data_IF_179188609490
#
_entry.id   IF_179188609490
#
_cell.length_a   1.000
_cell.length_b   1.000
_cell.length_c   1.000
_cell.angle_alpha   90.00
_cell.angle_beta   90.00
_cell.angle_gamma   90.00
#
_symmetry.space_group_name_H-M   'P 1'
#
loop_
_entity.id
_entity.type
_entity.pdbx_description
1 polymer ?
#
# COMPACT_ATOMS: atom_id res chain seq x y z
N UNK A 1 12.69 -2.03 -8.68
CA UNK A 1 11.63 -2.98 -8.01
C UNK A 1 11.69 -2.74 -6.63
N UNK A 2 10.03 -3.38 -6.16
CA UNK A 2 9.50 -3.05 -4.81
C UNK A 2 10.78 -4.40 -3.92
N UNK A 3 11.32 -3.99 -2.94
CA UNK A 3 12.30 -4.92 -1.89
C UNK A 3 11.86 -5.09 -0.46
N UNK A 4 10.83 -4.20 -0.51
CA UNK A 4 10.13 -4.11 0.75
C UNK A 4 8.48 -2.93 1.40
N UNK A 5 7.93 -3.49 2.07
CA UNK A 5 6.61 -2.36 2.44
C UNK A 5 6.87 -2.60 4.09
N UNK A 6 6.14 -1.09 4.40
CA UNK A 6 5.65 -1.25 5.65
C UNK A 6 4.49 0.11 5.85
N UNK A 7 4.05 0.06 7.18
CA UNK A 7 2.68 0.68 7.30
C UNK A 7 3.19 2.12 7.62
N UNK A 8 2.20 3.32 7.19
CA UNK A 8 3.29 4.42 8.14
C UNK A 8 1.97 4.75 7.97
N UNK A 9 1.70 5.88 9.02
CA UNK A 9 0.42 6.79 9.25
C UNK A 9 1.18 8.25 9.25
N UNK A 10 0.22 8.80 8.40
CA UNK A 10 0.62 10.22 8.10
C UNK A 10 -1.01 10.90 7.50
N UNK A 11 -1.23 12.10 8.46
CA UNK A 11 -2.58 12.48 7.96
C UNK A 11 -3.66 12.09 8.25
N UNK A 12 -3.97 11.08 9.28
CA UNK A 12 -4.17 10.47 10.08
C UNK A 12 -4.73 8.90 8.80
N UNK A 13 -4.29 8.89 8.10
CA UNK A 13 -4.65 8.08 7.07
C UNK A 13 -2.93 6.82 7.50
N UNK A 14 -3.54 5.37 7.33
CA UNK A 14 -2.37 4.46 7.00
C UNK A 14 -2.21 4.18 5.91
N UNK A 15 -0.74 4.84 5.43
CA UNK A 15 -0.64 4.40 3.95
C UNK A 15 0.94 3.02 4.10
N UNK A 16 0.44 2.33 2.46
CA UNK A 16 1.76 1.43 2.14
C UNK A 16 2.67 2.12 1.83
N UNK A 17 3.77 2.48 2.89
CA UNK A 17 4.76 2.63 1.73
C UNK A 17 5.92 1.75 1.12
N UNK A 18 6.75 2.10 0.12
CA UNK A 18 7.22 0.83 -0.62
C UNK A 18 8.73 1.36 -0.41
N UNK A 19 9.76 0.76 0.01
CA UNK A 19 11.11 0.44 -0.97
C UNK A 19 11.63 0.18 -1.83
N UNK A 20 11.95 1.12 -2.76
CA UNK A 20 12.24 0.52 -3.92
C UNK A 20 14.08 0.53 -4.02
N UNK A 21 14.19 -0.45 -5.09
CA UNK A 21 15.97 -0.79 -5.62
C UNK A 21 15.92 -0.82 -7.31
N UNK A 22 16.99 -0.59 -7.69
CA UNK A 22 17.52 -0.86 -9.09
C UNK A 22 17.58 -2.35 -9.28
N UNK A 23 16.92 -2.81 -10.26
CA UNK A 23 16.94 -4.68 -10.42
C UNK A 23 17.81 -4.28 -11.37
N UNK A 24 19.24 -5.30 -11.52
CA UNK A 24 20.26 -5.83 -12.06
C UNK A 24 20.49 -7.45 -12.77
N UNK A 25 20.97 -7.26 -13.71
CA UNK A 25 20.51 -8.70 -14.23
C UNK A 25 20.93 -9.80 -13.36
N UNK A 26 20.04 -11.00 -14.03
CA UNK A 26 20.26 -12.15 -13.33
C UNK A 26 19.13 -12.28 -11.74
N UNK A 27 18.24 -10.75 -11.44
CA UNK A 27 17.53 -10.86 -10.48
C UNK A 27 18.21 -9.79 -9.00
N UNK A 28 19.44 -9.55 -9.56
CA UNK A 28 20.28 -9.13 -8.22
C UNK A 28 19.88 -7.64 -7.95
N UNK A 29 20.09 -6.96 -6.71
CA UNK A 29 19.32 -5.46 -6.38
C UNK A 29 20.66 -4.75 -6.50
N UNK A 30 20.93 -3.59 -6.91
CA UNK A 30 21.89 -2.76 -6.36
C UNK A 30 21.88 -2.28 -4.92
N UNK A 31 22.27 -2.81 -3.97
CA UNK A 31 21.81 -2.12 -2.32
C UNK A 31 21.97 -1.07 -2.20
N UNK A 32 23.30 -0.29 -3.04
CA UNK A 32 23.42 1.47 -2.70
C UNK A 32 22.11 2.35 -3.44
N UNK A 33 20.90 1.49 -4.31
CA UNK A 33 19.57 2.35 -4.77
C UNK A 33 18.82 2.08 -4.05
N UNK A 34 18.84 1.38 -2.75
CA UNK A 34 18.03 0.73 -1.95
C UNK A 34 17.48 2.63 -1.35
N UNK A 35 16.11 3.01 -1.81
CA UNK A 35 15.37 4.01 -0.82
C UNK A 35 14.03 3.50 -0.69
N UNK A 36 13.34 4.40 0.48
CA UNK A 36 12.24 4.32 1.09
C UNK A 36 11.60 5.27 0.28
N UNK A 37 10.39 5.18 -0.94
CA UNK A 37 9.68 6.34 -1.11
C UNK A 37 8.82 6.96 -0.82
N UNK A 38 8.75 8.64 -0.30
CA UNK A 38 8.08 9.22 0.30
C UNK A 38 6.68 8.73 0.11
N UNK A 39 5.43 8.77 1.33
CA UNK A 39 3.89 8.70 0.94
C UNK A 39 3.34 10.13 0.34
N UNK A 40 2.48 9.92 -0.41
CA UNK A 40 1.55 10.78 -0.62
C UNK A 40 0.94 11.82 0.64
N UNK A 41 1.34 13.42 0.80
CA UNK A 41 1.11 14.31 1.63
C UNK A 41 -0.32 14.67 1.50
N UNK A 42 -1.16 13.99 0.88
CA UNK A 42 -2.37 14.58 0.64
C UNK A 42 -3.46 14.35 2.25
N UNK A 43 -4.09 15.01 2.45
CA UNK A 43 -5.16 15.36 3.39
C UNK A 43 -6.81 14.69 3.00
N UNK A 44 -7.72 14.19 4.12
CA UNK A 44 -8.84 13.58 3.53
C UNK A 44 -9.94 14.96 3.42
N UNK A 45 -9.47 16.23 3.47
CA UNK A 45 -9.64 17.15 3.15
C UNK A 45 -9.53 17.86 1.68
N UNK A 46 -8.75 17.14 1.25
CA UNK A 46 -7.65 17.61 -0.03
C UNK A 46 -9.11 17.66 -1.37
N UNK A 47 -8.87 19.01 -2.37
CA UNK A 47 -10.13 18.74 -2.88
C UNK A 47 -9.77 17.66 -3.96
N UNK A 48 -11.13 16.76 -4.08
CA UNK A 48 -10.82 15.93 -4.83
C UNK A 48 -10.39 14.33 -4.25
N UNK A 49 -9.97 14.47 -3.33
CA UNK A 49 -9.50 13.30 -2.50
C UNK A 49 -11.26 12.65 -2.15
N UNK A 50 -11.62 11.49 -2.26
CA UNK A 50 -12.98 11.03 -2.26
C UNK A 50 -12.59 9.39 -1.36
N UNK A 51 -13.15 9.02 0.19
CA UNK A 51 -13.13 8.44 0.75
C UNK A 51 -14.21 6.74 0.13
N UNK A 52 -13.59 5.43 -0.12
CA UNK A 52 -13.58 4.81 -1.09
C UNK A 52 -12.96 4.58 -2.33
N UNK A 53 -12.18 5.73 -2.70
CA UNK A 53 -11.36 5.25 -3.76
C UNK A 53 -9.97 6.05 -3.54
N UNK A 54 -9.56 7.12 -2.74
CA UNK A 54 -8.25 7.61 -2.34
C UNK A 54 -7.92 7.35 -1.04
N UNK A 55 -8.93 6.87 0.22
CA UNK A 55 -8.76 6.38 1.21
C UNK A 55 -10.27 5.59 1.26
N UNK A 56 -9.71 4.63 2.81
CA UNK A 56 -10.64 4.27 3.39
C UNK A 56 -11.00 4.65 4.83
N UNK A 57 -12.36 5.09 5.32
CA UNK A 57 -12.71 5.33 6.66
C UNK A 57 -12.71 3.55 7.72
N UNK A 58 -11.78 3.73 8.52
CA UNK A 58 -12.36 2.93 9.42
C UNK A 58 -13.46 3.17 9.98
N UNK A 59 -14.29 2.68 10.58
CA UNK A 59 -15.72 2.19 11.44
C UNK A 59 -16.02 1.42 12.56
N UNK A 60 -16.68 1.90 13.62
CA UNK A 60 -16.32 0.43 14.67
C UNK A 60 -16.45 -0.39 13.99
N UNK A 61 -17.82 -0.88 13.40
CA UNK A 61 -18.07 -2.11 12.83
C UNK A 61 -17.16 -2.34 11.73
N UNK A 62 -16.59 -2.05 10.55
CA UNK A 62 -15.39 -2.03 9.56
C UNK A 62 -14.24 -1.56 10.13
N UNK A 63 -13.52 -2.28 10.56
CA UNK A 63 -12.15 -2.12 10.91
C UNK A 63 -11.22 -3.29 11.01
N UNK A 64 -11.40 -4.50 10.41
CA UNK A 64 -10.77 -5.55 10.07
C UNK A 64 -9.82 -5.24 9.00
N UNK A 65 -8.61 -5.32 8.80
CA UNK A 65 -7.81 -5.19 7.74
C UNK A 65 -7.08 -6.56 8.09
N UNK A 66 -7.27 -7.66 6.25
CA UNK A 66 -6.96 -8.50 6.72
C UNK A 66 -5.44 -8.54 5.08
N UNK A 67 -4.23 -8.68 5.82
CA UNK A 67 -3.11 -9.14 4.77
C UNK A 67 -2.43 -10.38 4.64
N UNK A 68 -3.65 -11.06 4.24
CA UNK A 68 -3.19 -12.15 3.48
C UNK A 68 -3.74 -12.63 2.14
N UNK A 69 -3.68 -13.77 1.04
CA UNK A 69 -3.93 -13.88 -0.03
C UNK A 69 -5.51 -14.37 -0.20
N UNK A 70 -5.98 -13.36 -1.05
CA UNK A 70 -7.96 -14.07 -0.86
C UNK A 70 -7.57 -14.98 -2.24
N UNK A 71 -7.80 -16.35 -1.99
CA UNK A 71 -7.81 -17.38 -2.83
C UNK A 71 -9.49 -17.82 -2.83
N UNK A 72 -10.16 -17.77 -4.51
CA UNK A 72 -10.96 -18.52 -4.63
C UNK A 72 -11.07 -19.42 -5.28
N UNK A 73 -11.54 -20.91 -4.33
CA UNK A 73 -12.02 -21.94 -5.14
C UNK A 73 -12.49 -22.22 -6.72
N UNK A 74 -11.73 -22.93 -7.34
CA UNK A 74 -12.20 -22.93 -9.23
C UNK A 74 -13.52 -22.48 -8.76
N UNK A 75 -14.41 -22.39 -10.25
CA UNK A 75 -15.60 -21.72 -10.46
C UNK A 75 -16.01 -20.31 -9.39
N UNK A 76 -15.64 -20.03 -8.57
CA UNK A 76 -15.81 -19.11 -8.05
C UNK A 76 -15.16 -17.53 -8.34
N UNK A 77 -16.31 -16.70 -8.18
CA UNK A 77 -15.86 -15.20 -7.79
C UNK A 77 -15.81 -14.55 -6.15
N UNK A 78 -14.31 -14.28 -6.26
CA UNK A 78 -14.11 -13.25 -5.08
C UNK A 78 -15.16 -11.82 -5.05
N UNK A 79 -15.75 -11.39 -4.16
CA UNK A 79 -16.73 -10.31 -4.18
C UNK A 79 -16.88 -9.55 -2.90
#
# INVERSE_FOLDING_TARGET
VITGIKLTKVNQIIHIQIQEGKLLPRGEIDEASISWKPVDNYTILDRGVINGRDFHTLSWEKRAIDLDDLTAPEEHLLT
#
